data_IF_945341759454
#
_entry.id   IF_945341759454
#
_cell.length_a   1.000
_cell.length_b   1.000
_cell.length_c   1.000
_cell.angle_alpha   90.00
_cell.angle_beta   90.00
_cell.angle_gamma   90.00
#
_symmetry.space_group_name_H-M   'P 1'
#
loop_
_entity.id
_entity.type
_entity.pdbx_description
1 polymer ?
#
# COMPACT_ATOMS: atom_id res chain seq x y z
N UNK A 1 -5.01 -5.32 7.77
CA UNK A 1 -4.53 -4.04 6.91
C UNK A 1 -3.94 -5.12 5.67
N UNK A 2 -4.24 -4.22 4.56
CA UNK A 2 -3.53 -4.15 3.44
C UNK A 2 -2.32 -3.40 3.12
N UNK A 3 -1.18 -4.06 2.78
CA UNK A 3 0.32 -3.53 2.68
C UNK A 3 1.03 -3.86 1.22
N UNK A 4 1.09 -3.15 0.40
CA UNK A 4 1.61 -3.11 -0.96
C UNK A 4 2.53 -2.52 -1.19
N UNK A 5 3.32 -2.61 -2.26
CA UNK A 5 4.20 -2.09 -3.29
C UNK A 5 3.51 -1.34 -3.98
N UNK A 6 4.68 0.31 -4.30
CA UNK A 6 3.80 1.12 -5.33
C UNK A 6 4.43 1.84 -6.11
N UNK A 7 3.93 1.01 -7.36
CA UNK A 7 4.92 1.55 -8.60
C UNK A 7 3.95 2.50 -9.46
N UNK A 8 2.65 2.58 -9.38
CA UNK A 8 1.53 3.28 -10.62
C UNK A 8 0.15 3.65 -9.65
N UNK A 9 -0.33 4.32 -10.75
CA UNK A 9 -1.72 4.74 -10.59
C UNK A 9 -2.15 3.74 -10.22
N UNK A 10 -2.16 2.35 -11.66
CA UNK A 10 -2.71 1.19 -11.62
C UNK A 10 -3.02 0.06 -10.31
N UNK A 11 -1.98 0.38 -9.69
CA UNK A 11 -2.00 -0.37 -8.02
C UNK A 11 -3.32 0.18 -7.40
N UNK A 12 -4.08 1.27 -7.48
CA UNK A 12 -5.03 1.75 -6.70
C UNK A 12 -6.55 0.50 -6.74
N UNK A 13 -6.26 0.57 -8.64
CA UNK A 13 -7.59 -0.16 -9.10
C UNK A 13 -6.51 -1.84 -9.12
N UNK A 14 -5.53 -1.93 -9.06
CA UNK A 14 -5.69 -3.44 -9.13
C UNK A 14 -6.13 -4.19 -7.45
N UNK A 15 -5.78 -2.94 -6.40
CA UNK A 15 -6.16 -3.02 -5.17
C UNK A 15 -7.93 -3.36 -5.25
N UNK A 16 -8.20 -2.82 -5.64
CA UNK A 16 -9.80 -2.68 -5.93
C UNK A 16 -10.35 -4.46 -6.50
N UNK A 17 -9.54 -4.78 -7.33
CA UNK A 17 -9.73 -6.07 -8.08
C UNK A 17 -9.82 -6.96 -7.09
N UNK A 18 -8.18 -7.15 -6.30
CA UNK A 18 -8.18 -8.01 -5.15
C UNK A 18 -8.56 -8.16 -4.49
N UNK A 19 -9.27 -7.21 -3.83
CA UNK A 19 -9.72 -7.12 -2.44
C UNK A 19 -11.02 -7.51 -2.78
N UNK A 20 -11.90 -8.48 -1.70
CA UNK A 20 -13.12 -8.93 -1.58
C UNK A 20 -14.00 -7.92 -0.61
N UNK A 21 -13.50 -7.59 0.08
CA UNK A 21 -13.47 -6.92 1.48
C UNK A 21 -13.98 -5.36 1.14
N UNK A 22 -14.75 -4.58 2.14
CA UNK A 22 -15.03 -3.50 1.70
C UNK A 22 -13.32 -2.79 2.45
N UNK A 23 -12.64 -1.91 2.28
CA UNK A 23 -11.62 -1.07 2.34
C UNK A 23 -11.18 0.29 2.08
N UNK A 24 -10.52 1.05 3.08
CA UNK A 24 -10.35 2.32 2.44
C UNK A 24 -8.45 2.43 2.44
N UNK A 25 -8.11 3.10 1.92
CA UNK A 25 -7.03 4.12 1.40
C UNK A 25 -6.92 5.17 2.88
N UNK A 26 -4.84 4.70 3.14
CA UNK A 26 -4.64 6.39 3.60
C UNK A 26 -3.81 6.87 2.89
N UNK A 27 -4.54 8.09 2.28
CA UNK A 27 -3.39 9.11 0.98
C UNK A 27 -3.58 10.42 1.18
N UNK A 28 -2.92 11.00 0.62
CA UNK A 28 -2.21 12.13 0.56
C UNK A 28 -3.75 13.33 0.80
N UNK A 29 -3.51 14.10 1.77
CA UNK A 29 -4.66 15.40 1.96
C UNK A 29 -4.51 16.24 0.80
N UNK A 30 -3.72 16.59 -0.08
CA UNK A 30 -3.79 17.40 -1.51
C UNK A 30 -4.74 16.90 -2.29
N UNK A 31 -4.10 15.37 -2.48
CA UNK A 31 -4.87 14.87 -3.48
C UNK A 31 -6.44 15.30 -3.39
N UNK A 32 -7.29 15.39 -2.16
CA UNK A 32 -8.43 15.69 -2.11
C UNK A 32 -9.07 17.57 -3.01
N UNK A 33 -8.42 17.77 -3.17
CA UNK A 33 -8.26 19.41 -3.96
C UNK A 33 -8.84 19.45 -5.01
N UNK A 34 -8.10 17.85 -5.97
CA UNK A 34 -8.22 18.12 -7.26
C UNK A 34 -10.01 17.57 -7.68
N UNK A 35 -9.91 18.79 -8.58
CA UNK A 35 -11.78 18.69 -9.05
C UNK A 35 -12.02 17.50 -9.43
N UNK A 36 -13.14 16.99 -9.30
CA UNK A 36 -14.15 15.48 -9.71
C UNK A 36 -13.53 14.52 -8.78
N UNK A 37 -12.23 14.27 -8.87
CA UNK A 37 -11.59 13.35 -8.02
C UNK A 37 -11.26 13.12 -6.89
N UNK A 38 -10.96 14.44 -6.43
CA UNK A 38 -11.13 14.85 -5.00
C UNK A 38 -12.57 14.36 -4.28
N UNK A 39 -13.65 14.83 -4.54
CA UNK A 39 -15.07 14.28 -4.88
C UNK A 39 -14.87 13.12 -4.09
N UNK A 40 -14.51 12.12 -4.87
CA UNK A 40 -14.52 10.60 -5.09
C UNK A 40 -13.87 9.53 -3.81
N UNK A 41 -12.66 10.80 -3.84
CA UNK A 41 -11.19 10.51 -2.85
C UNK A 41 -11.28 10.88 -1.96
N UNK A 42 -12.31 11.60 -0.96
CA UNK A 42 -12.20 11.63 0.14
C UNK A 42 -13.62 10.77 0.71
N UNK A 43 -14.38 9.84 -0.22
CA UNK A 43 -15.30 8.99 0.06
C UNK A 43 -14.50 7.72 0.48
N UNK A 44 -13.44 7.20 -0.13
CA UNK A 44 -12.48 6.11 -0.11
C UNK A 44 -10.96 6.20 0.70
N UNK A 45 -10.96 7.40 0.51
CA UNK A 45 -9.50 7.27 1.56
C UNK A 45 -9.63 7.96 2.59
N UNK A 46 -9.05 7.51 3.78
CA UNK A 46 -8.56 8.58 5.15
C UNK A 46 -7.62 9.24 4.61
N UNK A 47 -7.56 10.73 5.04
CA UNK A 47 -6.78 11.63 4.31
C UNK A 47 -5.54 11.88 5.80
N UNK A 48 -4.59 12.48 5.14
CA UNK A 48 -3.43 12.51 5.72
C UNK A 48 -2.42 14.03 5.24
N UNK A 49 -2.11 14.44 5.76
CA UNK A 49 -1.30 15.54 6.18
C UNK A 49 -0.17 15.49 6.87
N UNK A 50 1.05 14.83 6.31
CA UNK A 50 2.09 14.34 6.29
C UNK A 50 3.12 14.79 7.45
N UNK A 51 2.91 16.18 7.08
CA UNK A 51 3.78 17.53 7.93
C UNK A 51 3.28 17.83 9.42
N UNK A 52 1.86 17.88 9.26
CA UNK A 52 1.27 17.39 10.70
C UNK A 52 0.70 16.40 11.26
N UNK A 53 1.55 16.76 12.78
CA UNK A 53 1.25 15.58 13.94
C UNK A 53 0.30 15.31 13.89
N UNK A 54 -0.65 16.46 14.36
CA UNK A 54 -2.15 16.16 14.34
C UNK A 54 -2.54 15.73 13.69
N UNK A 55 -2.48 15.66 12.10
CA UNK A 55 -3.55 15.26 11.42
C UNK A 55 -2.84 13.49 10.59
N UNK A 56 -1.57 13.43 11.26
CA UNK A 56 -1.43 11.83 11.81
C UNK A 56 -1.83 11.04 12.99
N UNK A 57 -2.22 12.19 13.96
CA UNK A 57 -3.28 11.36 15.47
C UNK A 57 -4.50 11.24 14.67
N UNK A 58 -4.85 11.71 13.91
CA UNK A 58 -6.46 11.97 13.44
C UNK A 58 -6.83 11.29 12.24
N UNK A 59 -5.53 10.58 11.57
CA UNK A 59 -5.58 9.34 10.32
C UNK A 59 -5.78 7.90 11.39
N UNK A 60 -4.95 7.89 12.35
CA UNK A 60 -5.18 6.62 13.52
C UNK A 60 -6.68 6.51 14.43
N UNK A 61 -7.34 7.79 14.27
CA UNK A 61 -8.76 7.70 15.02
C UNK A 61 -9.43 7.25 14.15
N UNK A 62 -9.63 7.81 12.67
CA UNK A 62 -10.24 7.46 11.29
C UNK A 62 -10.16 6.03 11.47
N UNK A 63 -8.78 5.45 11.30
CA UNK A 63 -8.53 4.27 10.81
C UNK A 63 -9.42 2.84 12.02
N UNK A 64 -8.93 3.41 13.54
CA UNK A 64 -9.71 2.49 14.43
C UNK A 64 -11.28 2.14 14.10
N UNK A 65 -11.90 3.73 13.51
CA UNK A 65 -13.07 3.41 13.47
C UNK A 65 -13.79 3.00 12.19
N UNK A 66 -12.95 2.88 10.88
CA UNK A 66 -13.30 2.45 9.85
C UNK A 66 -12.95 0.50 10.13
N UNK A 67 -12.09 0.24 10.84
CA UNK A 67 -11.93 -1.65 11.37
C UNK A 67 -13.34 -1.57 12.05
N UNK A 68 -13.64 -0.92 13.13
CA UNK A 68 -14.70 -0.91 14.09
C UNK A 68 -15.82 -1.16 12.72
N UNK A 69 -15.89 -0.34 11.93
CA UNK A 69 -16.81 -0.66 10.75
C UNK A 69 -17.12 -1.64 10.08
N UNK A 70 -16.16 -2.59 10.52
CA UNK A 70 -15.67 -4.47 9.38
C UNK A 70 -15.04 -3.90 8.15
N UNK A 71 -14.54 -2.34 8.00
CA UNK A 71 -13.59 -2.21 6.62
C UNK A 71 -11.65 -2.40 6.76
N UNK A 72 -11.20 -2.61 6.12
CA UNK A 72 -9.89 -3.13 5.88
C UNK A 72 -9.15 -1.67 5.72
N UNK A 73 -8.15 -1.54 6.25
CA UNK A 73 -7.06 -0.29 5.85
C UNK A 73 -6.14 -0.70 4.71
N UNK A 74 -6.07 -0.22 3.71
CA UNK A 74 -4.98 -0.15 2.60
C UNK A 74 -3.91 0.74 2.71
N UNK A 75 -2.64 0.43 2.90
CA UNK A 75 -1.69 1.51 2.69
C UNK A 75 -0.37 1.11 1.84
N UNK A 76 0.18 2.06 1.20
CA UNK A 76 1.13 1.63 0.39
C UNK A 76 2.34 2.45 1.46
N UNK A 77 3.24 1.67 1.96
CA UNK A 77 4.05 2.19 2.91
C UNK A 77 5.26 2.71 2.61
N UNK A 78 6.04 2.91 1.12
CA UNK A 78 6.65 3.65 0.45
C UNK A 78 6.24 5.52 0.68
N UNK A 79 4.99 5.71 0.40
CA UNK A 79 4.37 6.63 0.42
C UNK A 79 4.28 7.36 -0.76
N UNK A 80 4.49 6.96 -2.05
CA UNK A 80 4.75 7.21 -3.03
C UNK A 80 4.90 6.68 -4.23
N UNK A 81 4.69 6.64 -5.42
CA UNK A 81 5.46 6.25 -6.52
C UNK A 81 7.08 6.84 -6.37
N UNK A 82 8.12 5.49 -6.49
CA UNK A 82 9.15 6.22 -6.65
C UNK A 82 9.44 7.38 -7.76
N UNK A 83 10.26 8.17 -7.76
CA UNK A 83 10.68 9.05 -9.03
C UNK A 83 12.15 8.23 -9.88
N UNK A 84 12.80 7.86 -8.94
CA UNK A 84 14.15 6.88 -9.87
C UNK A 84 13.43 5.51 -9.74
N UNK A 85 13.35 5.25 -11.35
CA UNK A 85 12.81 3.59 -11.69
C UNK A 85 14.01 2.33 -11.36
N UNK A 86 14.58 2.70 -11.17
CA UNK A 86 15.75 2.05 -10.62
C UNK A 86 15.55 1.45 -9.31
N UNK A 87 14.91 2.06 -8.34
CA UNK A 87 14.28 1.25 -7.13
C UNK A 87 13.29 0.32 -7.96
N UNK A 88 13.56 -0.97 -6.92
CA UNK A 88 12.89 -2.36 -7.18
C UNK A 88 11.82 -2.29 -6.07
N UNK A 89 12.10 -1.21 -4.54
CA UNK A 89 11.27 -1.18 -3.73
C UNK A 89 11.89 -0.43 -2.90
N UNK A 90 11.04 0.89 -2.00
CA UNK A 90 11.57 1.73 -1.74
C UNK A 90 11.90 1.80 0.13
N UNK A 91 11.83 2.68 1.09
CA UNK A 91 11.80 1.96 2.28
C UNK A 91 10.59 2.75 2.73
N UNK A 92 10.50 2.03 3.85
CA UNK A 92 8.62 1.38 4.24
C UNK A 92 8.67 2.65 5.42
N UNK A 93 7.53 3.43 5.75
CA UNK A 93 7.31 4.49 6.86
C UNK A 93 7.18 3.83 7.27
N UNK A 94 6.67 4.24 8.80
CA UNK A 94 6.01 3.59 10.05
C UNK A 94 4.46 3.62 10.40
N UNK A 95 3.98 4.24 9.79
CA UNK A 95 2.30 4.38 9.58
C UNK A 95 1.62 3.35 9.69
N UNK A 96 2.07 2.58 8.43
CA UNK A 96 1.26 1.13 8.59
C UNK A 96 1.31 0.43 9.57
N UNK A 97 2.72 0.11 10.12
CA UNK A 97 3.08 -0.67 11.20
C UNK A 97 2.75 -0.26 12.56
N UNK A 98 2.58 1.11 12.56
CA UNK A 98 2.00 1.81 14.04
C UNK A 98 0.49 1.29 14.23
N UNK A 99 -0.48 1.95 12.91
CA UNK A 99 -1.46 1.67 12.78
C UNK A 99 -2.01 0.34 13.22
N UNK A 100 -1.14 -0.82 12.65
CA UNK A 100 -1.60 -2.59 12.65
C UNK A 100 -1.23 -2.74 14.30
N UNK A 101 -0.16 -2.21 14.59
CA UNK A 101 0.32 -2.53 16.13
C UNK A 101 -0.72 -2.20 17.38
N UNK A 102 -1.09 -0.67 17.00
CA UNK A 102 -2.21 -0.03 17.80
C UNK A 102 -3.59 -0.74 18.18
N UNK A 103 -3.74 -1.36 16.48
CA UNK A 103 -5.09 -1.23 16.01
C UNK A 103 -5.32 -2.75 16.71
N UNK A 104 -4.03 -3.97 16.93
CA UNK A 104 -3.86 -5.81 16.88
C UNK A 104 -4.45 -5.94 15.68
N UNK A 105 -4.27 -5.67 14.38
CA UNK A 105 -5.22 -5.86 13.33
C UNK A 105 -3.70 -6.60 12.03
N UNK A 106 -3.78 -7.77 11.51
CA UNK A 106 -3.15 -8.18 10.92
C UNK A 106 -2.55 -7.95 9.58
N UNK A 107 -1.42 -7.62 9.18
CA UNK A 107 -0.95 -7.35 8.05
C UNK A 107 -1.04 -8.67 7.27
N UNK A 108 -1.65 -8.17 5.96
CA UNK A 108 -1.66 -8.98 4.33
C UNK A 108 -0.92 -8.09 3.75
N UNK A 109 0.62 -8.71 3.63
CA UNK A 109 1.39 -8.21 2.60
C UNK A 109 0.96 -8.19 0.71
N UNK A 110 1.07 -7.87 -0.13
CA UNK A 110 0.41 -7.77 -1.23
C UNK A 110 1.75 -7.43 -2.32
N UNK A 111 1.72 -8.12 -3.23
CA UNK A 111 3.14 -7.74 -4.28
C UNK A 111 2.50 -7.82 -5.58
N UNK A 112 2.95 -6.28 -6.12
CA UNK A 112 2.24 -6.27 -7.60
C UNK A 112 3.54 -6.17 -8.67
N UNK A 113 3.49 -7.24 -9.47
CA UNK A 113 5.01 -7.58 -10.13
C UNK A 113 4.72 -6.32 -10.92
N UNK A 114 4.15 -6.76 -11.94
CA UNK A 114 3.95 -5.80 -13.18
C UNK A 114 3.45 -4.65 -13.89
N UNK A 115 2.84 -3.69 -12.46
CA UNK A 115 2.36 -2.42 -12.73
C UNK A 115 3.24 -1.79 -13.20
N UNK A 116 4.74 -1.58 -13.24
CA UNK A 116 5.13 -0.50 -13.90
C UNK A 116 5.44 -0.64 -14.70
N UNK A 117 6.02 -1.74 -15.66
CA UNK A 117 5.54 -2.13 -16.85
C UNK A 117 4.89 -2.10 -17.50
N UNK A 118 3.90 -2.71 -16.97
CA UNK A 118 2.19 -2.18 -17.84
C UNK A 118 1.31 -0.64 -18.16
N UNK A 119 1.29 0.35 -16.90
CA UNK A 119 1.47 1.48 -16.70
C UNK A 119 2.08 2.39 -15.81
N UNK A 120 3.34 2.60 -16.33
CA UNK A 120 4.29 3.39 -15.69
C UNK A 120 4.01 4.85 -15.98
N UNK A 121 4.67 5.76 -15.17
CA UNK A 121 4.23 7.11 -14.97
C UNK A 121 4.56 7.39 -16.27
N UNK A 122 5.20 7.41 -17.18
CA UNK A 122 5.72 7.72 -18.47
C UNK A 122 4.40 7.81 -19.36
N UNK A 123 3.69 9.08 -19.89
CA UNK A 123 2.79 9.13 -21.41
C UNK A 123 3.31 7.90 -22.59
N UNK A 124 2.66 7.20 -22.85
CA UNK A 124 1.91 6.22 -24.22
C UNK A 124 3.57 5.15 -23.51
N UNK A 125 4.25 4.96 -22.32
CA UNK A 125 5.33 4.20 -22.31
C UNK A 125 4.61 2.76 -21.75
N UNK A 126 3.56 2.49 -21.41
CA UNK A 126 2.93 1.64 -21.22
C UNK A 126 2.87 0.11 -21.87
N UNK A 127 2.28 -0.87 -21.80
CA UNK A 127 1.77 -2.32 -22.73
C UNK A 127 0.71 -2.93 -21.97
N UNK A 128 0.13 -3.58 -22.62
CA UNK A 128 -1.10 -4.62 -22.90
C UNK A 128 -0.15 -5.82 -22.52
N UNK A 129 -0.61 -6.55 -21.26
CA UNK A 129 -0.58 -7.70 -21.10
C UNK A 129 -0.58 -8.38 -19.24
N UNK A 130 -0.60 -9.48 -19.12
CA UNK A 130 -1.19 -9.27 -17.60
C UNK A 130 -0.63 -8.52 -16.58
N UNK A 131 -1.14 -8.50 -15.34
CA UNK A 131 -0.62 -7.95 -14.31
C UNK A 131 -0.90 -9.08 -13.25
N UNK A 132 0.14 -9.67 -12.58
CA UNK A 132 0.37 -10.59 -11.54
C UNK A 132 0.53 -9.93 -10.15
N UNK A 133 -0.61 -10.74 -9.39
CA UNK A 133 -0.69 -10.10 -7.87
C UNK A 133 -0.25 -11.84 -6.90
N UNK A 134 0.76 -11.37 -5.84
CA UNK A 134 0.28 -12.48 -4.79
C UNK A 134 0.18 -11.47 -3.83
N UNK A 135 -0.70 -12.37 -2.93
CA UNK A 135 -1.57 -12.10 -1.72
C UNK A 135 -0.63 -12.78 -0.57
N UNK A 136 0.10 -12.64 0.17
CA UNK A 136 0.81 -13.60 1.41
C UNK A 136 0.13 -13.76 2.18
N UNK A 137 0.73 -14.77 3.22
CA UNK A 137 -0.22 -14.58 4.59
C UNK A 137 -0.13 -13.58 5.23
N UNK A 138 -1.24 -13.75 6.03
CA UNK A 138 -1.47 -12.52 7.20
C UNK A 138 -0.17 -13.22 8.14
N UNK A 139 0.31 -11.83 8.33
CA UNK A 139 1.50 -11.56 9.53
C UNK A 139 0.63 -10.72 11.00
N UNK A 140 0.69 -11.68 12.03
CA UNK A 140 0.06 -11.37 13.58
C UNK A 140 0.70 -10.01 13.69
N UNK A 141 -0.22 -9.35 14.25
CA UNK A 141 0.54 -8.07 15.40
C UNK A 141 -0.20 -8.40 16.30
N UNK A 142 -0.98 -9.61 16.88
CA UNK A 142 -1.20 -9.75 18.41
C UNK A 142 -0.58 -9.68 19.41
N UNK A 143 -0.27 -9.00 20.55
CA UNK A 143 0.81 -9.13 21.54
C UNK A 143 2.15 -7.65 21.65
N UNK A 144 2.04 -7.51 19.73
CA UNK A 144 2.96 -6.37 19.57
C UNK A 144 3.06 -5.51 20.53
N UNK A 145 3.86 -4.75 20.44
CA UNK A 145 3.86 -3.47 20.86
C UNK A 145 4.78 -2.12 19.99
N UNK A 146 4.54 -1.12 20.47
CA UNK A 146 5.23 -0.10 19.19
C UNK A 146 6.95 -0.18 19.33
N UNK A 147 7.64 -1.49 20.10
CA UNK A 147 9.12 -1.50 20.20
C UNK A 147 9.29 -2.02 18.65
N UNK A 148 8.41 -3.20 18.64
CA UNK A 148 8.57 -3.95 17.76
C UNK A 148 8.01 -3.54 16.20
N UNK A 149 7.55 -2.40 16.28
CA UNK A 149 7.56 -1.75 14.64
C UNK A 149 8.63 -1.57 13.46
N UNK A 150 9.72 -1.48 14.26
CA UNK A 150 10.71 -1.50 13.08
C UNK A 150 11.29 -2.90 12.77
N UNK A 151 11.18 -3.68 13.42
CA UNK A 151 11.44 -5.32 12.90
C UNK A 151 9.78 -5.60 12.27
N UNK A 152 8.67 -5.51 12.64
CA UNK A 152 7.49 -5.58 11.72
C UNK A 152 7.40 -4.89 10.23
N UNK A 153 8.20 -3.72 10.31
CA UNK A 153 8.44 -3.26 8.65
C UNK A 153 9.20 -3.74 8.10
N UNK A 154 10.37 -4.48 8.73
CA UNK A 154 12.02 -5.10 7.64
C UNK A 154 11.09 -6.15 7.44
N UNK A 155 10.58 -6.97 8.38
CA UNK A 155 9.92 -8.31 7.78
C UNK A 155 8.85 -8.33 6.65
N UNK A 156 7.89 -7.29 6.71
CA UNK A 156 6.92 -7.27 5.72
C UNK A 156 7.99 -6.63 4.24
N UNK A 157 8.58 -5.25 4.84
CA UNK A 157 9.32 -5.21 3.57
C UNK A 157 10.46 -6.11 2.83
N UNK A 158 10.66 -7.43 3.69
CA UNK A 158 11.75 -8.15 3.07
C UNK A 158 11.21 -9.13 2.52
N UNK A 159 10.02 -9.93 2.59
CA UNK A 159 9.25 -10.47 2.25
C UNK A 159 8.48 -10.02 0.27
N UNK A 160 8.18 -8.81 0.84
CA UNK A 160 7.98 -7.91 -0.57
C UNK A 160 9.00 -7.97 -1.73
N UNK A 161 10.22 -7.62 -0.92
CA UNK A 161 11.45 -7.64 -1.94
C UNK A 161 11.60 -8.74 -2.25
N UNK A 162 11.66 -9.98 -1.76
CA UNK A 162 11.63 -11.54 -2.19
C UNK A 162 11.00 -11.63 -3.08
N UNK A 163 9.53 -11.17 -3.11
CA UNK A 163 9.14 -12.14 -4.20
C UNK A 163 8.75 -11.10 -5.55
N UNK A 164 9.56 -9.56 -5.31
CA UNK A 164 9.66 -9.17 -6.38
C UNK A 164 11.24 -8.93 -7.29
N UNK A 165 11.96 -9.01 -6.40
CA UNK A 165 13.36 -10.11 -7.06
C UNK A 165 12.91 -11.36 -7.22
N UNK A 166 12.40 -12.84 -6.96
CA UNK A 166 12.31 -13.75 -7.04
C UNK A 166 11.36 -13.72 -8.57
N UNK A 167 10.29 -13.24 -8.86
CA UNK A 167 9.90 -13.51 -10.37
C UNK A 167 10.56 -12.14 -11.29
N UNK A 168 11.35 -11.19 -11.04
CA UNK A 168 12.08 -10.57 -11.72
C UNK A 168 13.18 -11.51 -12.64
N UNK A 169 13.51 -12.10 -11.90
CA UNK A 169 14.90 -12.80 -12.07
C UNK A 169 14.28 -14.36 -12.83
N UNK A 170 12.90 -14.63 -13.06
CA UNK A 170 12.42 -15.63 -13.63
C UNK A 170 12.38 -15.38 -15.64
N UNK A 171 13.16 -16.39 -16.38
CA UNK A 171 12.68 -16.05 -17.41
C UNK A 171 11.70 -16.01 -18.15
N UNK A 172 11.34 -15.07 -18.91
CA UNK A 172 9.94 -14.48 -19.44
C UNK A 172 9.89 -15.56 -20.51
N UNK A 173 8.57 -16.34 -20.08
CA UNK A 173 8.19 -18.02 -20.75
C UNK A 173 6.97 -17.42 -21.74
N UNK A 174 6.44 -16.29 -21.31
CA UNK A 174 5.62 -15.70 -22.27
C UNK A 174 5.84 -14.10 -22.50
N UNK A 175 5.98 -14.12 -24.03
CA UNK A 175 6.08 -13.00 -25.23
C UNK A 175 4.56 -12.97 -25.05
#
# INVERSE_FOLDING_TARGET
MLVANHYSMADIMLMFYCSKQPFVFVGKAELAKLPIFGYFYKKVAILVDRRSPQSRKEVYIQALQRINDGQSICIFPEGGVPEDESIVLDNFKDGAFRIAIECQIPIIPMVFHDTKKRFPFRFFAGSVGRMRVDILAPITTQGKTLEDKDTLREEVRSLILQKLIAVASEPHIYQ
#
